data_IF_857500944506
#
_entry.id   IF_857500944506
#
_cell.length_a   1.000
_cell.length_b   1.000
_cell.length_c   1.000
_cell.angle_alpha   90.00
_cell.angle_beta   90.00
_cell.angle_gamma   90.00
#
_symmetry.space_group_name_H-M   'P 1'
#
loop_
_entity.id
_entity.type
_entity.pdbx_description
1 polymer ?
#
# COMPACT_ATOMS: atom_id res chain seq x y z
N UNK A 1 7.30 -11.53 0.06
CA UNK A 1 6.44 -11.07 -0.02
C UNK A 1 5.20 -11.77 0.01
N UNK A 2 4.13 -12.17 0.37
CA UNK A 2 3.04 -13.27 0.35
C UNK A 2 2.31 -12.98 -1.05
N UNK A 3 0.88 -13.95 -0.92
CA UNK A 3 0.10 -13.32 -1.96
C UNK A 3 -0.67 -12.38 -1.74
N UNK A 4 -1.00 -11.59 -2.88
CA UNK A 4 -1.85 -10.57 -2.87
C UNK A 4 -3.00 -10.50 -3.90
N UNK A 5 -3.90 -10.45 -3.21
CA UNK A 5 -5.48 -10.55 -4.04
C UNK A 5 -5.98 -9.47 -4.13
N UNK A 6 -6.89 -9.23 -5.16
CA UNK A 6 -7.46 -8.38 -5.83
C UNK A 6 -9.30 -8.90 -6.38
N UNK A 7 -9.97 -7.92 -5.71
CA UNK A 7 -11.62 -7.73 -6.27
C UNK A 7 -11.76 -6.33 -6.61
N UNK A 8 -12.52 -6.70 -7.89
CA UNK A 8 -13.37 -5.46 -8.61
C UNK A 8 -14.84 -5.19 -8.73
N UNK A 9 -15.58 -4.12 -8.80
CA UNK A 9 -16.86 -4.33 -9.25
C UNK A 9 -16.86 -3.47 -10.30
N UNK A 10 -17.84 -3.05 -11.19
CA UNK A 10 -18.22 -2.61 -12.21
C UNK A 10 -17.53 -0.92 -11.93
N UNK A 11 -17.22 -0.18 -11.20
CA UNK A 11 -16.89 0.84 -10.87
C UNK A 11 -15.71 1.15 -10.52
N UNK A 12 -14.99 -0.06 -10.31
CA UNK A 12 -13.24 -0.28 -10.35
C UNK A 12 -12.92 -1.05 -8.81
N UNK A 13 -11.37 -0.92 -8.61
CA UNK A 13 -10.98 -1.80 -7.74
C UNK A 13 -11.91 -1.38 -6.63
N UNK A 14 -12.41 -2.52 -5.50
CA UNK A 14 -12.70 -2.48 -4.52
C UNK A 14 -12.08 -3.25 -2.94
N UNK A 15 -10.80 -4.33 -3.60
CA UNK A 15 -10.17 -4.54 -2.35
C UNK A 15 -8.67 -4.72 -3.47
N UNK A 16 -7.68 -4.22 -2.31
CA UNK A 16 -6.81 -5.28 -2.64
C UNK A 16 -6.51 -5.67 -0.73
N UNK A 17 -5.80 -6.91 -0.72
CA UNK A 17 -5.72 -7.32 -0.10
C UNK A 17 -4.21 -8.28 0.40
N UNK A 18 -3.61 -8.49 1.07
CA UNK A 18 -2.81 -9.91 1.54
C UNK A 18 -3.47 -10.98 1.81
N UNK A 19 -3.23 -12.18 0.90
CA UNK A 19 -3.66 -13.35 1.35
C UNK A 19 -4.12 -14.10 0.04
N UNK A 20 -5.67 -14.88 0.37
CA UNK A 20 -6.40 -15.52 -0.38
C UNK A 20 -7.39 -14.74 -1.18
N UNK A 21 -7.92 -14.61 -2.28
CA UNK A 21 -9.12 -13.64 -2.59
C UNK A 21 -10.12 -13.59 -1.65
N UNK A 22 -10.47 -12.28 -1.19
CA UNK A 22 -11.93 -11.86 -0.47
C UNK A 22 -13.20 -12.41 -1.22
N UNK A 23 -13.44 -13.30 -2.50
CA UNK A 23 -14.79 -13.90 -3.12
C UNK A 23 -14.47 -14.73 -4.17
N UNK A 24 -15.52 -14.83 -4.67
CA UNK A 24 -15.33 -15.62 -6.36
C UNK A 24 -15.16 -14.42 -7.32
N UNK A 25 -14.30 -14.97 -7.89
CA UNK A 25 -13.94 -14.06 -9.56
C UNK A 25 -15.08 -13.40 -10.19
N UNK A 26 -14.97 -12.70 -10.43
CA UNK A 26 -16.33 -11.95 -11.89
C UNK A 26 -16.35 -12.39 -12.99
N UNK A 27 -17.29 -12.64 -13.25
CA UNK A 27 -18.14 -13.08 -14.49
C UNK A 27 -17.48 -12.75 -15.49
N UNK A 28 -16.84 -13.62 -16.60
CA UNK A 28 -15.98 -13.31 -17.84
C UNK A 28 -16.66 -12.63 -18.73
N UNK A 29 -16.32 -11.44 -18.80
CA UNK A 29 -17.02 -10.38 -19.85
C UNK A 29 -17.52 -9.31 -19.28
N UNK A 30 -17.37 -9.07 -18.11
CA UNK A 30 -17.98 -7.93 -17.55
C UNK A 30 -17.24 -6.81 -17.33
N UNK A 31 -17.46 -5.94 -16.92
CA UNK A 31 -16.60 -4.83 -16.65
C UNK A 31 -15.61 -4.98 -15.52
N UNK A 32 -15.94 -5.37 -14.40
CA UNK A 32 -15.38 -6.03 -13.26
C UNK A 32 -14.32 -6.95 -13.69
N UNK A 33 -14.59 -7.66 -14.49
CA UNK A 33 -13.16 -8.95 -14.64
C UNK A 33 -12.53 -8.21 -16.05
N UNK A 34 -13.06 -6.94 -16.93
CA UNK A 34 -11.33 -6.43 -17.43
C UNK A 34 -11.14 -5.12 -16.31
N UNK A 35 -11.71 -4.85 -15.46
CA UNK A 35 -10.52 -4.02 -14.53
C UNK A 35 -9.87 -5.08 -13.80
N UNK A 36 -10.31 -6.14 -13.40
CA UNK A 36 -9.32 -7.20 -12.69
C UNK A 36 -7.96 -7.45 -13.41
N UNK A 37 -8.15 -8.07 -14.61
CA UNK A 37 -7.27 -8.07 -15.61
C UNK A 37 -6.07 -7.01 -15.48
N UNK A 38 -6.95 -5.32 -15.52
CA UNK A 38 -5.89 -4.19 -15.57
C UNK A 38 -5.40 -4.35 -14.52
N UNK A 39 -5.99 -4.59 -13.67
CA UNK A 39 -5.40 -4.30 -12.06
C UNK A 39 -3.84 -4.89 -11.70
N UNK A 40 -4.31 -6.65 -12.03
CA UNK A 40 -3.69 -7.63 -11.82
C UNK A 40 -1.78 -7.39 -12.68
N UNK A 41 -2.08 -6.84 -14.66
CA UNK A 41 -1.51 -6.06 -14.97
C UNK A 41 -0.23 -4.91 -14.40
N UNK A 42 -1.10 -4.07 -13.66
CA UNK A 42 -0.56 -2.78 -13.17
C UNK A 42 0.09 -2.94 -12.24
N UNK A 43 -0.44 -4.07 -11.51
CA UNK A 43 0.14 -4.56 -9.95
C UNK A 43 1.91 -4.90 -10.48
N UNK A 44 1.67 -6.40 -11.28
CA UNK A 44 3.11 -7.07 -12.04
C UNK A 44 3.88 -5.52 -12.30
N UNK A 45 3.38 -4.79 -13.06
CA UNK A 45 4.71 -3.59 -13.32
C UNK A 45 4.87 -2.91 -12.25
N UNK A 46 3.66 -2.28 -10.79
CA UNK A 46 4.36 -1.59 -9.89
C UNK A 46 5.68 -2.43 -9.38
N UNK A 47 5.58 -3.54 -9.21
CA UNK A 47 6.52 -4.57 -8.19
C UNK A 47 7.80 -5.17 -9.43
N UNK A 48 7.35 -4.87 -10.32
CA UNK A 48 8.50 -5.09 -11.55
C UNK A 48 9.48 -3.53 -12.00
N UNK A 49 8.98 -2.73 -10.90
CA UNK A 49 9.44 -1.44 -10.80
C UNK A 49 9.34 -0.28 -11.95
N UNK A 50 8.70 -0.93 -13.22
CA UNK A 50 7.30 0.09 -14.03
C UNK A 50 6.65 0.63 -13.92
N UNK A 51 5.83 0.64 -12.54
CA UNK A 51 5.03 1.40 -12.36
C UNK A 51 4.77 2.55 -11.49
N UNK A 52 5.03 3.23 -11.47
CA UNK A 52 4.73 4.40 -9.92
C UNK A 52 3.23 4.66 -9.95
N UNK A 53 2.17 4.85 -10.72
CA UNK A 53 1.10 5.50 -10.36
C UNK A 53 0.14 4.44 -11.19
N UNK A 54 -0.97 3.89 -10.43
CA UNK A 54 -2.15 3.16 -11.02
C UNK A 54 -2.88 4.33 -11.72
N UNK A 55 -3.54 3.51 -12.74
CA UNK A 55 -4.71 4.25 -13.50
C UNK A 55 -5.96 3.46 -13.54
N UNK A 56 -5.41 2.54 -12.94
CA UNK A 56 -7.43 1.95 -12.53
C UNK A 56 -8.31 2.72 -11.75
N UNK A 57 -9.60 2.77 -11.92
CA UNK A 57 -10.28 3.16 -11.22
C UNK A 57 -10.16 2.57 -9.61
N UNK A 58 -10.59 3.84 -9.07
CA UNK A 58 -11.07 2.94 -6.76
C UNK A 58 -12.18 3.13 -6.96
N UNK A 59 -12.80 1.75 -6.79
CA UNK A 59 -13.79 1.85 -5.75
C UNK A 59 -14.22 2.19 -4.56
N UNK A 60 -14.52 3.54 -3.92
CA UNK A 60 -14.25 3.64 -2.51
C UNK A 60 -15.30 3.30 -1.48
N UNK A 61 -16.78 2.58 -2.28
CA UNK A 61 -17.78 1.93 -1.76
C UNK A 61 -18.86 2.85 -0.87
N UNK A 62 -18.99 2.26 -0.27
CA UNK A 62 -19.63 3.59 0.93
C UNK A 62 -19.38 4.07 1.84
N UNK A 63 -17.71 4.23 1.42
CA UNK A 63 -16.70 5.20 2.34
C UNK A 63 -17.49 6.83 1.81
N UNK A 64 -17.77 7.41 3.38
CA UNK A 64 -18.14 8.54 3.02
C UNK A 64 -17.59 9.72 4.18
N UNK A 65 -17.79 10.99 4.32
CA UNK A 65 -17.29 11.79 5.17
C UNK A 65 -15.89 12.18 5.39
N UNK A 66 -15.15 12.02 6.83
CA UNK A 66 -13.76 11.78 6.86
C UNK A 66 -12.92 10.65 6.11
N UNK A 67 -13.68 9.31 6.04
CA UNK A 67 -13.25 8.39 5.77
C UNK A 67 -12.74 8.62 4.24
N UNK A 68 -13.85 8.84 3.28
CA UNK A 68 -14.20 9.46 1.98
C UNK A 68 -12.78 10.41 1.67
N UNK A 69 -12.82 11.49 2.66
CA UNK A 69 -11.69 12.59 2.61
C UNK A 69 -10.30 12.44 2.27
N UNK A 70 -10.14 11.48 3.62
CA UNK A 70 -8.72 10.95 3.57
C UNK A 70 -8.65 9.86 2.80
N UNK A 71 -9.42 8.93 2.23
CA UNK A 71 -8.41 8.12 1.13
C UNK A 71 -8.39 8.65 0.00
N UNK A 72 -9.28 9.84 -0.19
CA UNK A 72 -8.95 10.27 -1.76
C UNK A 72 -7.98 11.86 -1.36
N UNK A 73 -7.84 12.20 -0.29
CA UNK A 73 -6.41 12.83 -0.67
C UNK A 73 -4.80 12.49 -0.53
N UNK A 74 -4.95 10.93 0.47
CA UNK A 74 -3.90 9.96 0.25
C UNK A 74 -3.58 9.51 -1.39
N UNK A 75 -4.66 8.81 -2.13
CA UNK A 75 -4.49 8.67 -3.33
C UNK A 75 -4.22 9.44 -4.06
N UNK A 76 -4.84 11.11 -3.94
CA UNK A 76 -4.52 11.52 -5.38
C UNK A 76 -3.39 12.43 -4.89
N UNK A 77 -2.68 12.48 -3.72
CA UNK A 77 -1.86 13.99 -3.36
C UNK A 77 -0.39 12.85 -2.91
N UNK A 78 -0.16 11.21 -2.52
CA UNK A 78 1.17 11.03 -2.20
C UNK A 78 1.81 10.09 -3.18
N UNK A 79 2.55 10.54 -4.03
CA UNK A 79 2.95 9.88 -5.11
C UNK A 79 4.39 8.42 -4.49
N UNK A 80 4.58 7.97 -5.59
CA UNK A 80 5.56 7.22 -5.24
C UNK A 80 6.62 7.51 -4.71
N UNK A 81 7.51 7.25 -4.10
CA UNK A 81 8.39 7.68 -3.14
C UNK A 81 8.48 8.49 -2.23
N UNK A 82 7.24 8.84 -1.98
CA UNK A 82 6.67 9.83 -0.95
C UNK A 82 5.85 9.70 0.27
N UNK A 83 6.39 10.26 1.19
CA UNK A 83 5.87 9.91 2.42
C UNK A 83 5.00 10.65 3.08
N UNK A 84 4.22 10.69 4.12
CA UNK A 84 3.19 11.96 4.72
C UNK A 84 2.96 11.48 6.20
N UNK A 85 3.22 12.40 6.85
CA UNK A 85 2.54 11.92 8.22
C UNK A 85 0.98 11.59 8.67
N UNK A 86 0.66 11.62 9.79
CA UNK A 86 -0.76 11.03 9.88
C UNK A 86 -1.28 12.49 10.29
N UNK A 87 -0.54 13.46 10.74
CA UNK A 87 -1.40 14.56 11.00
C UNK A 87 -1.20 15.30 9.60
N UNK A 88 -0.29 15.48 8.69
CA UNK A 88 -0.37 16.06 7.57
C UNK A 88 -1.11 16.01 6.61
N UNK A 89 -1.56 14.74 6.97
CA UNK A 89 -2.54 13.67 5.73
C UNK A 89 -4.10 14.44 6.03
N UNK A 90 -4.07 14.09 7.59
CA UNK A 90 -5.50 14.93 8.06
C UNK A 90 -5.59 16.32 8.11
N UNK A 91 -4.86 16.98 7.75
CA UNK A 91 -4.61 18.58 7.37
C UNK A 91 -5.15 18.54 6.13
N UNK A 92 -4.31 17.65 5.25
CA UNK A 92 -4.91 17.91 3.26
C UNK A 92 -6.11 17.31 3.11
N UNK A 93 -6.99 16.28 4.37
CA UNK A 93 -8.22 15.86 3.85
C UNK A 93 -8.81 16.74 5.00
N UNK A 94 -8.25 18.20 5.23
CA UNK A 94 -9.59 18.61 5.82
C UNK A 94 -9.85 18.44 7.40
N UNK A 95 -9.52 17.76 7.79
CA UNK A 95 -9.99 16.63 9.10
C UNK A 95 -9.52 17.79 10.23
N UNK A 96 -10.68 18.47 10.75
CA UNK A 96 -10.52 19.16 12.32
C UNK A 96 -10.68 18.56 13.33
N UNK A 97 -10.19 18.82 14.25
CA UNK A 97 -9.99 18.16 15.60
C UNK A 97 -11.70 18.32 16.04
N UNK A 98 -12.63 17.33 16.46
CA UNK A 98 -13.34 17.31 17.33
C UNK A 98 -13.45 17.48 18.40
N UNK A 99 -13.09 18.31 19.02
CA UNK A 99 -13.17 18.51 20.28
C UNK A 99 -14.75 18.67 20.82
N UNK A 100 -15.22 17.28 20.93
CA UNK A 100 -16.56 17.41 22.21
C UNK A 100 -15.73 17.30 23.91
N UNK A 101 -16.40 18.43 24.72
CA UNK A 101 -15.90 18.50 26.16
C UNK A 101 -15.73 17.03 27.07
N UNK A 102 -13.96 16.86 26.87
CA UNK A 102 -13.94 15.19 27.22
C UNK A 102 -13.62 14.58 26.57
N UNK A 103 -13.92 14.66 25.62
CA UNK A 103 -13.68 13.39 24.27
C UNK A 103 -12.83 14.17 23.18
N UNK A 104 -11.57 14.32 23.38
CA UNK A 104 -10.29 15.05 22.51
C UNK A 104 -9.72 13.73 21.27
N UNK A 105 -10.70 13.67 20.08
CA UNK A 105 -9.57 12.86 19.57
C UNK A 105 -9.24 13.31 18.03
N UNK A 106 -7.71 13.42 18.60
CA UNK A 106 -6.66 13.85 17.61
C UNK A 106 -6.98 13.38 15.93
N UNK A 107 -6.97 14.81 15.61
CA UNK A 107 -7.18 14.05 13.91
C UNK A 107 -5.95 13.08 13.18
N UNK A 108 -4.80 13.22 13.26
CA UNK A 108 -3.86 12.13 12.93
C UNK A 108 -4.41 10.67 13.37
N UNK A 109 -4.99 10.37 15.13
CA UNK A 109 -5.39 9.05 14.99
C UNK A 109 -6.73 8.67 14.01
N UNK A 110 -7.61 9.70 13.81
CA UNK A 110 -8.49 9.02 13.31
C UNK A 110 -8.20 9.20 12.21
N UNK A 111 -6.92 9.67 11.09
CA UNK A 111 -6.11 9.01 9.90
C UNK A 111 -5.53 7.75 10.25
N UNK A 112 -5.36 7.50 11.29
CA UNK A 112 -4.93 6.36 11.69
C UNK A 112 -6.14 4.92 11.37
N UNK A 113 -7.05 4.77 12.48
CA UNK A 113 -8.22 4.20 12.25
C UNK A 113 -8.56 3.97 10.77
N UNK A 114 -8.21 4.77 10.14
CA UNK A 114 -9.15 4.72 8.49
C UNK A 114 -7.70 4.04 8.03
N UNK A 115 -6.63 4.07 8.35
CA UNK A 115 -5.26 3.69 7.68
C UNK A 115 -5.85 1.91 8.05
N UNK A 116 -5.90 1.62 9.06
CA UNK A 116 -6.43 0.04 9.50
C UNK A 116 -6.94 -0.52 8.43
N UNK A 117 -8.05 0.32 8.17
CA UNK A 117 -9.14 -0.33 7.38
C UNK A 117 -9.35 0.34 5.95
N UNK A 118 -7.82 0.35 5.50
CA UNK A 118 -8.17 0.76 4.26
C UNK A 118 -8.46 -0.86 3.20
N UNK A 119 -9.36 -0.61 2.20
CA UNK A 119 -9.60 -1.69 1.88
C UNK A 119 -9.09 -2.10 0.39
N UNK A 120 -8.05 -0.99 0.10
CA UNK A 120 -7.17 -0.58 -1.06
C UNK A 120 -5.91 -0.69 -1.22
N UNK A 121 -5.29 -1.53 -0.49
CA UNK A 121 -4.15 -1.48 -0.06
C UNK A 121 -3.07 -1.33 -1.31
N UNK A 122 -1.40 0.11 -1.44
CA UNK A 122 -1.09 -0.36 -2.42
C UNK A 122 -1.60 0.85 -3.41
N UNK A 123 -2.98 0.82 -4.32
CA UNK A 123 -3.51 1.73 -4.97
C UNK A 123 -3.52 2.45 -4.16
N UNK A 124 -4.41 2.90 -3.20
CA UNK A 124 -4.57 4.01 -1.93
C UNK A 124 -3.42 3.90 -0.90
N UNK A 125 -2.57 4.30 -1.51
CA UNK A 125 -1.19 3.97 -0.42
C UNK A 125 -0.70 3.94 0.84
N UNK A 126 -1.41 3.49 1.83
CA UNK A 126 -1.32 3.65 3.31
C UNK A 126 -0.14 3.29 3.76
N UNK A 127 0.97 2.49 2.81
CA UNK A 127 2.29 2.15 3.54
C UNK A 127 2.77 3.52 3.63
N UNK A 128 2.86 4.52 2.48
CA UNK A 128 2.83 5.45 2.78
C UNK A 128 2.61 6.94 3.94
N UNK A 129 1.58 6.20 4.71
CA UNK A 129 1.42 7.24 5.68
C UNK A 129 2.58 7.18 6.99
N UNK A 130 3.38 7.88 7.20
CA UNK A 130 4.40 7.53 8.21
C UNK A 130 3.77 8.45 9.60
N UNK A 131 4.13 8.06 11.15
CA UNK A 131 4.93 8.74 12.02
C UNK A 131 5.77 9.66 12.21
N UNK A 132 5.71 10.61 12.99
CA UNK A 132 6.68 12.16 13.17
C UNK A 132 7.72 11.16 13.70
N UNK A 133 8.14 10.14 14.27
CA UNK A 133 9.33 9.64 14.68
C UNK A 133 9.31 7.90 14.48
N UNK A 134 8.95 7.71 13.12
CA UNK A 134 8.83 6.40 12.71
C UNK A 134 8.13 6.17 11.87
N UNK A 135 8.01 4.56 11.08
CA UNK A 135 7.08 4.59 10.66
C UNK A 135 5.58 4.30 10.88
N UNK A 136 5.41 4.22 11.90
CA UNK A 136 3.82 3.86 12.46
C UNK A 136 3.47 2.38 12.28
N UNK A 137 2.01 2.31 12.73
CA UNK A 137 1.64 0.97 12.30
C UNK A 137 1.21 0.60 10.93
N UNK A 138 1.24 -0.52 10.47
CA UNK A 138 0.46 -1.08 9.00
C UNK A 138 -0.21 -1.97 9.94
N UNK A 139 -1.27 -2.19 8.63
CA UNK A 139 -2.73 -3.20 8.81
C UNK A 139 -2.54 -4.82 7.36
N UNK A 140 -1.22 -4.44 6.57
CA UNK A 140 -1.27 -5.22 5.59
C UNK A 140 -0.03 -6.45 5.99
N UNK A 141 -0.15 -7.49 5.42
CA UNK A 141 0.30 -8.70 5.47
C UNK A 141 0.98 -8.81 6.76
N UNK A 142 2.27 -8.71 6.65
CA UNK A 142 2.97 -9.00 7.98
C UNK A 142 3.60 -7.85 9.11
N UNK A 143 2.41 -6.54 8.56
CA UNK A 143 2.83 -5.48 9.51
C UNK A 143 3.83 -4.69 9.11
N UNK A 144 4.49 -4.12 9.66
CA UNK A 144 5.19 -2.99 9.79
C UNK A 144 6.28 -3.54 8.72
N UNK A 145 7.03 -4.62 8.96
CA UNK A 145 7.99 -5.39 7.45
C UNK A 145 7.33 -4.87 5.84
N UNK A 146 6.27 -5.63 5.84
CA UNK A 146 5.71 -5.37 4.58
C UNK A 146 6.07 -3.01 4.40
N UNK A 147 5.43 -2.65 5.49
CA UNK A 147 5.75 -1.48 5.28
C UNK A 147 6.57 -0.73 4.32
N UNK A 148 7.72 -0.98 5.68
CA UNK A 148 9.16 -0.81 5.54
C UNK A 148 9.72 -1.35 4.03
N UNK A 149 9.36 -2.51 3.57
CA UNK A 149 9.63 -3.52 2.19
C UNK A 149 9.28 -1.94 1.22
N UNK A 150 8.18 -2.05 1.20
CA UNK A 150 7.49 -1.09 0.14
C UNK A 150 8.00 0.42 0.17
N UNK A 151 8.11 0.93 1.59
CA UNK A 151 9.00 2.36 1.33
C UNK A 151 10.72 2.35 1.30
N UNK A 152 10.78 1.07 1.24
CA UNK A 152 12.63 1.15 0.67
C UNK A 152 12.39 0.49 -0.70
N UNK A 153 11.74 -0.29 -1.46
CA UNK A 153 11.49 -0.47 -2.96
C UNK A 153 10.81 1.03 -3.91
N UNK A 154 10.18 1.61 -2.85
CA UNK A 154 9.67 2.64 -3.42
C UNK A 154 10.83 3.91 -3.72
N UNK A 155 11.59 4.02 -2.71
CA UNK A 155 12.99 4.64 -2.53
C UNK A 155 12.55 5.71 -1.76
N UNK A 156 11.72 5.44 -1.22
CA UNK A 156 11.10 6.90 -0.17
C UNK A 156 11.92 6.79 1.28
N UNK A 157 12.40 5.79 1.77
CA UNK A 157 13.55 5.04 2.70
C UNK A 157 15.18 4.71 1.96
N UNK A 158 16.25 4.86 2.70
CA UNK A 158 17.00 4.29 2.21
C UNK A 158 17.00 2.63 2.75
N UNK A 159 17.62 1.93 1.80
CA UNK A 159 17.81 0.09 2.52
C UNK A 159 19.22 0.45 3.77
N UNK A 160 19.02 0.03 4.95
CA UNK A 160 19.96 0.32 6.03
C UNK A 160 20.22 -1.20 6.24
N UNK A 161 21.64 -1.24 6.82
CA UNK A 161 22.06 -2.53 7.06
C UNK A 161 21.42 -3.79 7.84
N UNK A 162 20.97 -2.61 8.62
CA UNK A 162 19.72 -3.82 10.01
C UNK A 162 18.82 -4.21 9.24
N UNK A 163 18.32 -3.94 8.10
CA UNK A 163 17.43 -4.08 7.44
C UNK A 163 17.56 -6.49 7.00
N UNK A 164 18.30 -6.46 6.83
CA UNK A 164 18.57 -8.03 6.95
C UNK A 164 18.39 -8.32 8.29
N UNK A 165 18.79 -7.71 9.15
CA UNK A 165 18.66 -8.51 11.10
C UNK A 165 17.52 -8.04 11.23
N UNK A 166 16.13 -7.40 10.43
CA UNK A 166 14.68 -7.23 10.76
C UNK A 166 13.88 -8.27 9.63
N UNK A 167 14.52 -9.40 9.26
CA UNK A 167 13.39 -10.30 8.72
C UNK A 167 12.98 -10.26 7.06
N UNK A 168 13.47 -9.91 6.27
CA UNK A 168 13.60 -10.42 5.20
C UNK A 168 14.02 -11.52 4.77
N UNK A 169 13.32 -12.60 4.40
CA UNK A 169 13.26 -13.92 3.83
C UNK A 169 14.78 -13.98 3.63
N UNK A 170 15.61 -14.94 3.92
CA UNK A 170 17.16 -14.72 3.37
C UNK A 170 17.50 -15.37 2.03
N UNK A 171 16.21 -15.70 1.48
CA UNK A 171 16.25 -15.90 0.02
C UNK A 171 16.36 -15.13 -0.92
N UNK A 172 16.30 -13.44 -0.58
CA UNK A 172 16.26 -12.90 -1.40
C UNK A 172 17.93 -12.01 -1.94
N UNK A 173 18.35 -12.10 -0.59
CA UNK A 173 20.20 -12.12 -0.42
C UNK A 173 20.81 -13.25 -1.51
N UNK A 174 20.53 -14.42 -1.72
CA UNK A 174 21.21 -15.35 -2.58
C UNK A 174 20.86 -15.41 -3.84
N UNK A 175 19.82 -14.96 -4.32
CA UNK A 175 19.88 -15.44 -5.29
C UNK A 175 20.80 -13.95 -6.05
N UNK A 176 21.66 -12.87 -5.62
CA UNK A 176 22.52 -11.88 -6.02
C UNK A 176 23.89 -12.84 -6.15
N UNK A 177 24.35 -13.84 -5.54
CA UNK A 177 25.66 -14.69 -5.43
C UNK A 177 25.96 -15.69 -6.17
N UNK A 178 24.91 -16.09 -7.22
CA UNK A 178 25.07 -17.28 -8.34
C UNK A 178 25.84 -16.68 -9.41
N UNK A 179 26.19 -16.22 -9.19
CA UNK A 179 27.19 -15.75 -11.04
C UNK A 179 28.38 -16.88 -11.23
N UNK A 180 27.91 -17.71 -12.15
CA UNK A 180 29.09 -18.79 -12.41
C UNK A 180 30.62 -18.51 -12.61
N UNK A 181 31.07 -18.77 -11.62
CA UNK A 181 32.49 -18.67 -12.23
C UNK A 181 32.87 -19.74 -13.19
N UNK A 182 32.94 -19.18 -14.65
CA UNK A 182 33.34 -19.88 -15.48
C UNK A 182 34.63 -20.17 -15.38
N UNK A 183 34.86 -21.20 -14.98
CA UNK A 183 36.06 -22.06 -15.71
C UNK A 183 36.90 -22.11 -16.75
N UNK A 184 37.45 -20.95 -17.39
CA UNK A 184 38.62 -21.52 -18.45
C UNK A 184 39.67 -22.05 -17.33
N UNK A 185 39.67 -23.45 -18.69
CA UNK A 185 40.72 -24.30 -18.55
C UNK A 185 41.58 -24.53 -20.17
N UNK A 186 42.70 -23.99 -19.74
CA UNK A 186 43.91 -24.19 -21.16
C UNK A 186 43.52 -24.94 -22.23
#
# INVERSE_FOLDING_TARGET
MGQVSVACTDAGVARVSYGPPPGPEPRPGTLASVLLEATLEELARYFGGHLKRFSVPVDMGSAQGSRRAVLSALHQTVGFGQTITYGGLAARAGLEATAEPGNFVPPARVVGQIMASNPVALIVPCHRVVAGTGLGGYSGGTGTDVKQWLLVFEGAIPATLDWDAAGLPARAADARLAQPTGSVSS
#
